data_IF_688254359741
#
_entry.id   IF_688254359741
#
_cell.length_a   1.000
_cell.length_b   1.000
_cell.length_c   1.000
_cell.angle_alpha   90.00
_cell.angle_beta   90.00
_cell.angle_gamma   90.00
#
_symmetry.space_group_name_H-M   'P 1'
#
loop_
_entity.id
_entity.type
_entity.pdbx_description
1 polymer ?
#
# COMPACT_ATOMS: atom_id res chain seq x y z
N UNK A 1 3.73 17.40 21.38
CA UNK A 1 3.50 18.41 20.71
C UNK A 1 3.65 19.79 20.59
N UNK A 2 4.70 20.15 19.55
CA UNK A 2 5.03 21.78 19.45
C UNK A 2 3.52 22.37 19.22
N UNK A 3 3.47 23.39 19.89
CA UNK A 3 2.17 24.22 18.82
C UNK A 3 2.56 25.09 18.08
N UNK A 4 1.31 25.05 16.92
CA UNK A 4 1.43 25.50 16.17
C UNK A 4 1.93 26.82 15.99
N UNK A 5 1.97 27.76 17.27
CA UNK A 5 2.53 29.21 17.52
C UNK A 5 3.97 29.09 17.68
N UNK A 6 4.66 28.05 17.24
CA UNK A 6 6.19 27.84 17.27
C UNK A 6 6.69 27.23 16.03
N UNK A 7 5.62 26.71 15.05
CA UNK A 7 6.06 26.33 14.04
C UNK A 7 6.53 27.18 13.17
N UNK A 8 7.81 26.59 12.61
CA UNK A 8 8.49 27.32 11.36
C UNK A 8 7.34 27.34 10.00
N UNK A 9 7.73 28.08 9.13
CA UNK A 9 6.92 28.27 7.97
C UNK A 9 6.88 26.85 7.15
N UNK A 10 8.36 25.70 7.08
CA UNK A 10 8.48 24.73 6.62
C UNK A 10 7.78 23.29 7.63
N UNK A 11 7.89 23.43 8.96
CA UNK A 11 7.31 22.62 9.83
C UNK A 11 5.70 23.14 9.15
N UNK A 12 5.39 24.11 9.40
CA UNK A 12 3.25 24.42 9.01
C UNK A 12 3.27 23.91 7.49
N UNK A 13 4.03 24.32 6.13
CA UNK A 13 3.91 23.42 5.00
C UNK A 13 4.10 21.74 5.19
N UNK A 14 4.58 20.96 6.28
CA UNK A 14 4.51 19.37 6.32
C UNK A 14 3.06 19.08 6.69
N UNK A 15 2.26 20.68 7.46
CA UNK A 15 0.84 20.01 8.11
C UNK A 15 0.10 19.18 7.45
N UNK A 16 -0.55 18.22 7.93
CA UNK A 16 -1.86 18.15 6.57
C UNK A 16 -3.21 18.51 6.19
N UNK A 17 -3.46 18.99 7.56
CA UNK A 17 -4.75 19.90 7.64
C UNK A 17 -4.57 21.16 6.93
N UNK A 18 -2.77 21.84 7.38
CA UNK A 18 -2.79 22.62 6.49
C UNK A 18 -2.47 22.87 5.03
N UNK A 19 -1.67 22.22 4.11
CA UNK A 19 -1.51 21.59 2.76
C UNK A 19 -3.10 21.31 2.59
N UNK A 20 -3.78 20.82 3.24
CA UNK A 20 -5.71 20.50 2.80
C UNK A 20 -6.23 21.94 2.49
N UNK A 21 -6.03 22.65 3.24
CA UNK A 21 -6.52 23.92 3.60
C UNK A 21 -5.89 25.17 2.31
N UNK A 22 -5.01 24.79 1.98
CA UNK A 22 -4.11 25.54 1.02
C UNK A 22 -4.80 25.54 -0.53
N UNK A 23 -4.83 23.61 -0.41
CA UNK A 23 -5.00 23.28 -2.30
C UNK A 23 -6.27 22.72 -2.19
N UNK A 24 -7.14 23.28 -1.19
CA UNK A 24 -8.65 23.10 -1.23
C UNK A 24 -9.24 23.95 -0.14
N UNK A 25 -9.40 25.41 -0.55
CA UNK A 25 -10.21 26.20 0.62
C UNK A 25 -11.25 26.22 0.71
N UNK A 26 -11.54 25.19 -0.24
CA UNK A 26 -13.56 25.35 -0.54
C UNK A 26 -13.90 24.19 1.30
N UNK A 27 -12.95 23.99 1.40
CA UNK A 27 -12.98 22.95 2.85
C UNK A 27 -14.01 23.84 4.07
N UNK A 28 -15.46 24.01 4.38
CA UNK A 28 -15.47 25.56 4.78
C UNK A 28 -14.93 24.85 6.69
N UNK A 29 -14.75 23.66 7.05
CA UNK A 29 -14.49 23.46 8.29
C UNK A 29 -12.81 23.52 8.48
N UNK A 30 -12.05 23.33 7.49
CA UNK A 30 -10.73 23.02 7.53
C UNK A 30 -10.56 24.97 7.56
N UNK A 31 -11.07 25.79 6.74
CA UNK A 31 -11.44 27.32 6.24
C UNK A 31 -11.07 27.93 7.56
N UNK A 32 -12.43 27.67 8.33
CA UNK A 32 -12.58 28.27 9.29
C UNK A 32 -11.54 27.94 10.24
N UNK A 33 -11.47 27.08 10.81
CA UNK A 33 -9.89 26.71 12.02
C UNK A 33 -8.83 27.51 11.33
N UNK A 34 -8.18 28.14 10.18
CA UNK A 34 -6.91 28.43 9.88
C UNK A 34 -7.69 29.84 9.82
N UNK A 35 -8.36 30.78 9.14
CA UNK A 35 -8.69 32.05 9.36
C UNK A 35 -8.81 32.45 10.93
N UNK A 36 -9.43 31.47 11.99
CA UNK A 36 -9.53 31.94 12.83
C UNK A 36 -8.48 32.07 13.54
N UNK A 37 -7.53 31.19 13.40
CA UNK A 37 -6.22 30.62 13.79
C UNK A 37 -4.98 32.19 13.26
N UNK A 38 -5.38 32.54 11.80
CA UNK A 38 -4.68 33.61 11.70
C UNK A 38 -4.97 35.17 12.24
N UNK A 39 -6.35 35.22 12.93
CA UNK A 39 -6.71 36.17 13.83
C UNK A 39 -6.21 36.77 14.98
N UNK A 40 -5.84 34.92 15.82
CA UNK A 40 -5.54 35.31 16.86
C UNK A 40 -4.26 35.59 16.80
N UNK A 41 -3.36 35.30 16.08
CA UNK A 41 -1.89 35.20 15.91
C UNK A 41 -1.29 36.21 14.84
N UNK A 42 -2.01 36.93 14.51
CA UNK A 42 -1.34 38.01 13.49
C UNK A 42 0.13 38.55 13.33
N UNK A 43 1.07 37.94 14.22
CA UNK A 43 2.41 38.15 14.35
C UNK A 43 3.09 36.71 13.57
N UNK A 44 2.36 35.71 13.21
CA UNK A 44 2.51 34.84 12.54
C UNK A 44 2.03 34.68 10.82
N UNK A 45 1.39 35.75 10.25
CA UNK A 45 0.83 36.21 9.27
C UNK A 45 2.21 35.85 8.40
N UNK A 46 3.62 36.62 8.54
CA UNK A 46 4.62 36.45 7.21
C UNK A 46 5.09 34.82 7.43
N UNK A 47 5.12 33.78 8.71
CA UNK A 47 5.02 32.31 8.57
C UNK A 47 4.24 31.89 7.84
N UNK A 48 2.56 31.94 8.04
CA UNK A 48 1.49 31.49 6.94
C UNK A 48 1.74 31.60 5.82
N UNK A 49 1.83 32.78 5.58
CA UNK A 49 2.14 33.26 3.82
C UNK A 49 3.14 32.36 3.26
N UNK A 50 4.63 32.41 3.84
CA UNK A 50 5.35 31.86 3.05
C UNK A 50 5.24 30.06 3.34
N UNK A 51 4.65 29.81 4.05
CA UNK A 51 3.89 28.37 4.25
C UNK A 51 3.52 28.18 3.28
N UNK A 52 2.30 29.09 2.65
CA UNK A 52 0.93 28.48 1.23
C UNK A 52 2.23 28.43 0.51
N UNK A 53 3.11 29.61 0.43
CA UNK A 53 4.02 29.79 -1.07
C UNK A 53 4.72 28.34 -1.16
N UNK A 54 5.30 27.78 -0.24
CA UNK A 54 5.87 26.20 -0.26
C UNK A 54 4.82 24.88 -0.48
N UNK A 55 3.84 25.25 -0.32
CA UNK A 55 2.71 24.46 -0.67
C UNK A 55 2.72 24.58 -1.97
N UNK A 56 1.92 25.79 -2.00
CA UNK A 56 1.68 25.81 -3.52
C UNK A 56 2.46 25.54 -4.12
N UNK A 57 4.08 25.95 -4.35
CA UNK A 57 5.39 25.58 -5.02
C UNK A 57 5.22 23.84 -5.22
N UNK A 58 5.08 23.03 -4.38
CA UNK A 58 5.33 21.69 -4.32
C UNK A 58 3.89 21.00 -5.22
N UNK A 59 2.57 21.91 -4.92
CA UNK A 59 1.43 21.12 -5.47
C UNK A 59 1.27 21.40 -6.45
N UNK A 60 2.13 22.27 -7.17
CA UNK A 60 2.10 22.85 -8.79
C UNK A 60 2.87 21.81 -9.68
N UNK A 61 3.20 20.99 -8.97
CA UNK A 61 3.85 19.54 -10.05
C UNK A 61 2.40 18.96 -10.60
N UNK A 62 2.59 19.59 -12.05
CA UNK A 62 1.76 19.23 -13.01
C UNK A 62 2.62 18.36 -13.56
N UNK A 63 2.41 16.75 -13.61
CA UNK A 63 3.74 16.00 -14.67
C UNK A 63 2.41 16.62 -15.79
N UNK A 64 3.29 16.92 -17.15
CA UNK A 64 2.23 16.92 -18.02
C UNK A 64 1.03 15.69 -18.47
N UNK A 65 0.46 16.32 -18.32
CA UNK A 65 -0.90 15.27 -18.35
C UNK A 65 -0.77 14.53 -19.74
N UNK A 66 -0.30 13.24 -19.66
CA UNK A 66 -0.36 12.42 -20.68
C UNK A 66 -1.65 12.48 -21.10
N UNK A 67 -1.55 12.44 -22.55
CA UNK A 67 -2.48 12.99 -23.45
C UNK A 67 -3.71 11.08 -23.73
N UNK A 68 -4.97 11.33 -23.67
CA UNK A 68 -5.27 9.35 -23.89
C UNK A 68 -4.79 8.59 -24.59
N UNK A 69 -3.75 9.10 -25.56
CA UNK A 69 -2.88 8.03 -26.36
C UNK A 69 -2.29 7.98 -25.83
N UNK A 70 -1.34 8.66 -25.04
CA UNK A 70 -0.09 7.75 -24.17
C UNK A 70 -0.54 6.88 -22.86
N UNK A 71 -1.83 7.29 -22.61
CA UNK A 71 -2.27 6.48 -21.13
C UNK A 71 -3.32 5.14 -22.08
N UNK A 72 -3.64 5.13 -23.32
CA UNK A 72 -3.85 3.62 -23.94
C UNK A 72 -3.12 3.38 -24.63
N UNK A 73 -1.56 3.43 -24.60
CA UNK A 73 -0.72 3.26 -25.12
C UNK A 73 0.28 2.27 -23.71
N UNK A 74 0.36 2.77 -22.89
CA UNK A 74 0.87 2.13 -21.67
C UNK A 74 -0.36 1.23 -20.99
N UNK A 75 -1.60 1.42 -21.22
CA UNK A 75 -2.24 0.02 -20.57
C UNK A 75 -2.37 -1.20 -21.70
N UNK A 76 -2.04 -0.70 -23.07
CA UNK A 76 -1.85 -1.84 -24.17
C UNK A 76 -0.84 -2.42 -23.62
N UNK A 77 0.44 -1.59 -23.49
CA UNK A 77 2.09 -2.90 -22.90
C UNK A 77 2.16 -3.50 -21.54
N UNK A 78 1.56 -2.86 -20.62
CA UNK A 78 1.18 -3.25 -19.35
C UNK A 78 0.16 -5.00 -19.68
N UNK A 79 -0.91 -4.84 -20.86
CA UNK A 79 -1.60 -5.88 -21.03
C UNK A 79 -0.99 -6.62 -21.72
N UNK A 80 -0.24 -6.20 -22.42
CA UNK A 80 0.42 -7.51 -23.42
C UNK A 80 1.45 -7.97 -22.43
N UNK A 81 2.59 -7.27 -21.37
CA UNK A 81 3.27 -7.92 -20.78
C UNK A 81 2.61 -9.05 -19.87
N UNK A 82 1.80 -9.08 -19.06
CA UNK A 82 0.42 -9.84 -18.41
C UNK A 82 0.18 -11.42 -19.45
N UNK A 83 -0.28 -10.92 -20.98
CA UNK A 83 -0.61 -12.05 -21.80
C UNK A 83 0.75 -12.85 -21.60
N UNK A 84 2.09 -12.28 -22.20
CA UNK A 84 2.88 -13.36 -22.18
C UNK A 84 3.64 -14.17 -21.15
N UNK A 85 3.13 -13.88 -19.64
CA UNK A 85 3.57 -14.58 -18.83
C UNK A 85 2.39 -15.42 -18.57
N UNK A 86 1.06 -15.75 -18.98
CA UNK A 86 -0.08 -16.39 -19.03
C UNK A 86 0.56 -17.61 -19.69
N UNK A 87 0.97 -17.18 -21.11
CA UNK A 87 1.03 -18.34 -22.38
C UNK A 87 2.53 -19.09 -22.05
N UNK A 88 3.14 -18.92 -20.81
CA UNK A 88 3.97 -19.02 -20.61
C UNK A 88 3.94 -20.29 -19.82
N UNK A 89 3.09 -20.07 -18.64
CA UNK A 89 2.84 -21.09 -17.51
C UNK A 89 1.79 -22.13 -18.49
N UNK A 90 0.99 -22.14 -19.25
CA UNK A 90 -0.21 -23.05 -20.18
C UNK A 90 1.09 -23.80 -20.83
N UNK A 91 2.00 -23.67 -21.58
CA UNK A 91 2.73 -24.56 -22.33
C UNK A 91 4.27 -25.23 -21.53
N UNK A 92 4.17 -24.62 -20.21
CA UNK A 92 4.92 -25.74 -19.02
C UNK A 92 3.97 -27.07 -18.64
N UNK A 93 2.52 -26.89 -19.02
CA UNK A 93 1.86 -28.00 -18.05
C UNK A 93 1.72 -29.59 -19.01
N UNK A 94 2.50 -29.78 -19.83
CA UNK A 94 1.87 -30.68 -21.31
C UNK A 94 3.10 -31.42 -21.67
N UNK A 95 4.05 -31.42 -20.87
CA UNK A 95 5.38 -32.02 -20.64
C UNK A 95 5.65 -32.61 -19.60
N UNK A 96 5.75 -33.48 -18.90
CA UNK A 96 6.12 -34.94 -18.38
C UNK A 96 5.64 -35.71 -17.88
N UNK A 97 5.38 -37.54 -18.67
CA UNK A 97 4.77 -38.41 -17.99
C UNK A 97 5.41 -38.69 -16.73
N UNK A 98 4.64 -38.95 -15.58
CA UNK A 98 4.89 -39.23 -14.31
C UNK A 98 3.97 -40.23 -13.55
N UNK A 99 3.03 -40.60 -14.02
CA UNK A 99 1.84 -40.97 -13.69
C UNK A 99 2.59 -42.68 -12.84
N UNK A 100 1.82 -42.77 -11.96
CA UNK A 100 1.56 -43.87 -11.04
C UNK A 100 2.72 -43.93 -9.68
N UNK A 101 3.30 -43.21 -9.05
CA UNK A 101 3.60 -42.83 -7.80
C UNK A 101 3.30 -42.64 -6.42
N UNK A 102 1.80 -41.73 -6.58
CA UNK A 102 1.28 -40.71 -5.53
C UNK A 102 0.46 -41.29 -5.26
N UNK A 103 -0.16 -42.44 -5.69
CA UNK A 103 -0.98 -43.12 -4.36
C UNK A 103 -0.13 -44.70 -3.97
N UNK A 104 0.92 -44.61 -3.75
CA UNK A 104 1.72 -45.89 -2.95
C UNK A 104 2.26 -44.54 -1.93
N UNK A 105 2.55 -43.56 -2.56
CA UNK A 105 3.11 -42.68 -1.20
C UNK A 105 2.39 -42.57 -0.18
N UNK A 106 1.14 -41.72 -0.88
CA UNK A 106 -0.20 -41.56 0.54
C UNK A 106 -0.37 -42.74 1.54
N UNK A 107 -0.39 -43.83 0.67
CA UNK A 107 -0.87 -44.99 1.64
C UNK A 107 0.27 -45.29 3.09
N UNK A 108 1.67 -45.33 2.02
CA UNK A 108 2.66 -45.59 3.08
C UNK A 108 2.82 -44.96 4.59
N UNK A 109 2.35 -42.89 4.42
CA UNK A 109 2.37 -42.31 5.08
C UNK A 109 1.16 -42.65 6.03
N UNK A 110 -0.21 -43.26 5.58
CA UNK A 110 -1.02 -43.16 6.35
C UNK A 110 -0.94 -44.74 7.31
N UNK A 111 -0.21 -45.66 6.70
CA UNK A 111 0.17 -46.85 7.74
C UNK A 111 1.14 -45.96 9.11
N UNK A 112 2.47 -45.40 8.27
CA UNK A 112 3.45 -45.27 9.09
C UNK A 112 2.63 -44.17 10.00
N UNK A 113 1.46 -43.62 10.19
CA UNK A 113 0.71 -42.20 11.04
C UNK A 113 0.28 -43.39 12.33
N UNK A 114 -0.94 -44.37 11.85
CA UNK A 114 -1.43 -45.28 12.57
C UNK A 114 -0.89 -45.98 12.97
N UNK A 115 0.20 -46.46 12.94
CA UNK A 115 1.44 -47.46 13.48
C UNK A 115 1.71 -46.61 14.79
N UNK A 116 2.25 -45.45 14.59
CA UNK A 116 3.01 -44.24 15.59
C UNK A 116 2.16 -44.26 16.75
N UNK A 117 0.42 -44.04 16.12
CA UNK A 117 -0.54 -43.76 17.14
C UNK A 117 -0.80 -44.46 18.12
N UNK A 118 -0.58 -46.40 17.69
CA UNK A 118 -1.17 -47.15 18.41
C UNK A 118 0.17 -47.45 19.38
N UNK A 119 1.31 -46.82 18.34
CA UNK A 119 2.63 -47.06 19.80
C UNK A 119 2.55 -46.48 20.73
N UNK A 120 2.18 -45.42 20.41
CA UNK A 120 1.94 -43.80 21.44
C UNK A 120 0.97 -44.14 23.07
N UNK A 121 -0.59 -44.80 22.25
CA UNK A 121 -1.25 -45.35 23.13
C UNK A 121 -1.03 -46.09 23.89
N UNK A 122 -0.37 -47.19 23.40
CA UNK A 122 0.28 -48.63 23.91
C UNK A 122 1.12 -48.43 24.96
N UNK A 123 2.28 -46.80 25.11
CA UNK A 123 3.25 -46.49 25.95
C UNK A 123 2.42 -45.94 27.01
N UNK A 124 1.39 -45.05 26.83
CA UNK A 124 0.82 -44.39 27.44
C UNK A 124 0.04 -45.11 28.61
N UNK A 125 -0.97 -46.22 27.95
CA UNK A 125 -1.23 -47.46 28.99
C UNK A 125 -0.94 -48.52 29.50
N UNK A 126 0.60 -48.32 29.13
CA UNK A 126 1.84 -49.69 29.59
C UNK A 126 2.29 -48.20 30.85
N UNK A 127 2.74 -47.49 31.14
CA UNK A 127 3.25 -46.47 31.61
C UNK A 127 2.72 -45.94 32.99
N UNK A 128 1.29 -46.84 32.79
CA UNK A 128 0.41 -45.97 34.18
C UNK A 128 0.00 -47.54 34.73
#
# INVERSE_FOLDING_TARGET
MKPFSELSAEELAMENLFIRWVRFPDDQAIRSFWENWIIKYPSRQETVEKARELVLIASDWRPDSLTSQEVNSIWGRIRSSLDIIGDREAKKSTGDASGNNSIARSIILILMSVTFLFFLFYFIFTSH
#
